data_IF_226295362368
#
_entry.id   IF_226295362368
#
_cell.length_a   1.000
_cell.length_b   1.000
_cell.length_c   1.000
_cell.angle_alpha   90.00
_cell.angle_beta   90.00
_cell.angle_gamma   90.00
#
_symmetry.space_group_name_H-M   'P 1'
#
loop_
_entity.id
_entity.type
_entity.pdbx_description
1 polymer ?
#
# COMPACT_ATOMS: atom_id res chain seq x y z
N UNK A 1 12.80 7.42 7.89
CA UNK A 1 10.93 7.84 7.04
C UNK A 1 11.75 8.46 5.83
N UNK A 2 12.63 9.76 5.76
CA UNK A 2 12.52 10.52 4.37
C UNK A 2 13.39 9.83 3.38
N UNK A 3 14.52 9.36 3.78
CA UNK A 3 15.56 8.39 2.68
C UNK A 3 15.02 7.64 2.16
N UNK A 4 14.11 6.70 2.59
CA UNK A 4 12.74 5.68 2.51
C UNK A 4 12.23 6.26 1.58
N UNK A 5 11.61 7.24 2.08
CA UNK A 5 10.66 7.61 0.61
C UNK A 5 11.83 8.00 -0.98
N UNK A 6 12.41 8.78 -0.48
CA UNK A 6 13.25 9.18 -1.68
C UNK A 6 13.81 7.88 -2.83
N UNK A 7 14.41 7.32 -2.06
CA UNK A 7 14.80 5.65 -2.64
C UNK A 7 13.39 5.29 -3.25
N UNK A 8 12.03 5.05 -3.03
CA UNK A 8 10.98 4.88 -3.06
C UNK A 8 10.77 5.63 -4.92
N UNK A 9 10.56 6.97 -4.83
CA UNK A 9 10.48 7.52 -5.60
C UNK A 9 11.57 7.17 -7.06
N UNK A 10 12.42 7.28 -6.53
CA UNK A 10 13.66 6.63 -7.04
C UNK A 10 13.66 5.48 -8.06
N UNK A 11 12.79 4.06 -7.54
CA UNK A 11 12.39 2.97 -7.94
C UNK A 11 13.58 2.54 -7.29
N UNK A 12 14.43 2.39 -6.70
CA UNK A 12 14.95 1.52 -5.35
C UNK A 12 14.64 1.10 -4.20
N UNK A 13 13.79 0.32 -4.72
CA UNK A 13 13.00 -0.50 -3.76
C UNK A 13 13.72 -1.15 -2.55
N UNK A 14 14.93 -2.30 -3.38
CA UNK A 14 15.59 -2.67 -1.76
C UNK A 14 16.24 -2.19 -1.26
N UNK A 15 16.68 -0.41 -1.36
CA UNK A 15 17.32 0.30 -0.47
C UNK A 15 16.10 0.81 0.42
N UNK A 16 14.93 1.52 -0.42
CA UNK A 16 14.29 1.84 0.50
C UNK A 16 13.20 0.91 1.26
N UNK A 17 13.43 -0.85 1.14
CA UNK A 17 12.89 -1.33 1.88
C UNK A 17 13.84 -1.67 2.93
N UNK A 18 15.37 -1.58 2.70
CA UNK A 18 16.05 -1.51 4.04
C UNK A 18 16.03 -0.24 4.99
N UNK A 19 15.98 0.89 4.74
CA UNK A 19 15.48 2.05 5.62
C UNK A 19 14.14 2.13 6.11
N UNK A 20 13.00 1.31 5.46
CA UNK A 20 11.70 1.15 5.99
C UNK A 20 12.27 0.23 6.97
N UNK A 21 12.12 -0.86 6.90
CA UNK A 21 12.64 -1.77 7.87
C UNK A 21 13.32 -1.18 8.81
N UNK A 22 14.47 -0.69 9.04
CA UNK A 22 15.29 0.00 10.21
C UNK A 22 14.19 1.24 10.72
N UNK A 23 13.45 1.64 10.06
CA UNK A 23 12.10 2.84 10.76
C UNK A 23 11.16 1.93 11.41
N UNK A 24 10.56 0.68 11.06
CA UNK A 24 9.87 -0.20 11.87
C UNK A 24 10.51 -0.87 12.71
N UNK A 25 11.79 -1.10 13.03
CA UNK A 25 12.94 -1.64 14.19
C UNK A 25 12.54 -0.67 15.24
N UNK A 26 13.33 0.86 14.73
CA UNK A 26 13.25 2.31 16.02
C UNK A 26 11.98 2.52 15.78
N UNK A 27 10.32 2.47 15.16
CA UNK A 27 9.51 2.62 15.59
C UNK A 27 8.60 2.10 15.48
N UNK A 28 8.43 0.52 15.94
CA UNK A 28 7.18 -0.41 15.78
C UNK A 28 5.87 -0.06 16.08
N UNK A 29 5.57 1.52 16.23
CA UNK A 29 4.22 2.00 16.20
C UNK A 29 3.64 3.05 15.43
N UNK A 30 4.78 3.14 14.52
CA UNK A 30 4.61 3.83 13.22
C UNK A 30 4.01 3.47 11.96
N UNK A 31 2.59 3.44 11.75
CA UNK A 31 1.92 2.88 10.90
C UNK A 31 2.36 3.27 9.65
N UNK A 32 2.73 4.90 9.09
CA UNK A 32 3.85 5.39 8.02
C UNK A 32 5.05 4.31 7.65
N UNK A 33 5.55 3.87 8.50
CA UNK A 33 7.30 3.33 8.27
C UNK A 33 6.24 2.03 7.82
N UNK A 34 5.19 0.91 8.25
CA UNK A 34 4.76 -0.24 8.23
C UNK A 34 4.42 0.08 6.69
N UNK A 35 3.41 1.28 6.57
CA UNK A 35 2.70 1.59 5.07
C UNK A 35 4.17 1.20 4.33
N UNK A 36 4.79 2.45 4.08
CA UNK A 36 6.36 2.54 3.24
C UNK A 36 7.36 1.07 3.30
N UNK A 37 6.96 0.18 4.47
CA UNK A 37 7.74 -1.11 3.99
C UNK A 37 6.17 -1.81 2.89
N UNK A 38 5.75 -2.27 3.39
CA UNK A 38 4.66 -2.63 2.59
C UNK A 38 4.50 -2.36 1.02
N UNK A 39 4.60 -1.15 0.61
CA UNK A 39 4.75 -0.48 -0.37
C UNK A 39 5.76 -0.52 -1.39
N UNK A 40 7.17 -0.92 -0.25
CA UNK A 40 8.65 -1.29 -0.98
C UNK A 40 8.11 -3.35 -1.65
N UNK A 41 7.73 -3.95 -0.57
CA UNK A 41 7.37 -4.85 -0.77
C UNK A 41 6.60 -5.58 -1.60
N UNK A 42 5.70 -4.72 -2.47
CA UNK A 42 4.76 -5.02 -2.84
C UNK A 42 5.30 -4.51 -4.52
N UNK A 43 6.09 -3.55 -4.37
CA UNK A 43 7.19 -3.10 -5.67
C UNK A 43 8.53 -4.11 -5.91
N UNK A 44 8.45 -4.95 -5.19
CA UNK A 44 9.43 -6.18 -5.34
C UNK A 44 8.74 -7.48 -5.28
N UNK A 45 7.65 -7.34 -5.33
CA UNK A 45 5.93 -8.45 -5.69
C UNK A 45 6.53 -9.71 -4.33
N UNK A 46 6.95 -9.44 -3.31
CA UNK A 46 6.88 -10.06 -1.90
C UNK A 46 6.02 -9.91 -1.54
N UNK A 47 4.85 -10.21 -1.66
CA UNK A 47 3.26 -10.03 -1.82
C UNK A 47 3.13 -10.38 0.27
N UNK A 48 3.22 -11.86 0.60
CA UNK A 48 3.80 -12.00 1.62
C UNK A 48 3.97 -11.34 2.89
N UNK A 49 5.31 -10.60 2.46
CA UNK A 49 5.89 -9.69 3.20
C UNK A 49 4.71 -8.20 3.32
N UNK A 50 4.53 -7.98 1.97
CA UNK A 50 3.06 -6.61 2.31
C UNK A 50 2.30 -7.15 2.89
N UNK A 51 2.31 -8.26 3.00
CA UNK A 51 0.67 -8.16 3.66
C UNK A 51 0.79 -8.22 5.30
N UNK A 52 1.76 -9.17 5.70
CA UNK A 52 2.64 -8.98 7.47
C UNK A 52 2.20 -7.39 7.70
N UNK A 53 3.51 -6.51 6.64
CA UNK A 53 3.46 -4.92 7.01
C UNK A 53 2.21 -4.15 7.01
N UNK A 54 1.32 -4.75 5.92
CA UNK A 54 -0.04 -4.21 6.35
C UNK A 54 -0.78 -4.33 6.96
N UNK A 55 -0.80 -5.50 7.76
CA UNK A 55 -1.49 -5.93 9.07
C UNK A 55 -1.07 -5.52 10.38
N UNK A 56 0.17 -5.48 10.20
CA UNK A 56 0.96 -4.30 10.83
C UNK A 56 0.21 -2.71 11.06
N UNK A 57 0.40 -2.54 9.93
CA UNK A 57 -0.44 -0.57 10.31
C UNK A 57 -1.73 -0.54 9.96
N UNK A 58 -2.19 -1.79 9.55
CA UNK A 58 -4.22 -1.59 10.51
C UNK A 58 -4.15 -2.19 12.08
N UNK A 59 -3.40 -2.83 12.41
CA UNK A 59 -3.10 -3.00 13.67
C UNK A 59 -2.72 -1.79 14.56
N UNK A 60 -2.21 -0.69 14.19
CA UNK A 60 -1.74 0.58 14.90
C UNK A 60 -2.55 1.66 14.68
N UNK A 61 -2.73 1.78 12.92
CA UNK A 61 -3.50 2.85 13.09
C UNK A 61 -5.46 2.51 12.49
N UNK A 62 -5.79 1.20 12.63
CA UNK A 62 -6.80 1.23 11.73
C UNK A 62 -7.28 0.73 10.67
N UNK A 63 -7.96 0.84 9.98
CA UNK A 63 -8.52 0.76 8.66
C UNK A 63 -8.62 2.06 8.20
N UNK A 64 -7.94 3.09 8.10
CA UNK A 64 -7.81 4.44 7.86
C UNK A 64 -7.99 4.46 6.17
N UNK A 65 -8.56 5.65 5.74
CA UNK A 65 -8.44 5.57 4.17
C UNK A 65 -7.72 5.57 3.26
N UNK A 66 -5.88 6.02 4.00
CA UNK A 66 -4.68 5.51 3.33
C UNK A 66 -4.33 3.98 3.36
N UNK A 67 -4.54 3.68 4.84
CA UNK A 67 -4.33 1.72 4.78
C UNK A 67 -5.22 1.29 3.29
N UNK A 68 -6.08 1.42 3.92
CA UNK A 68 -7.04 0.55 2.62
C UNK A 68 -6.94 0.89 1.44
N UNK A 69 -6.63 1.96 0.91
CA UNK A 69 -5.74 2.53 -0.42
C UNK A 69 -5.12 1.53 -0.75
N UNK A 70 -3.69 1.96 -0.05
CA UNK A 70 -2.55 1.09 -0.25
C UNK A 70 -3.02 -0.38 -0.25
N UNK A 71 -3.29 -0.78 0.70
CA UNK A 71 -4.31 -2.60 0.46
C UNK A 71 -4.33 -2.62 -0.78
N UNK A 72 -5.44 -1.44 -1.21
CA UNK A 72 -6.22 -1.97 -2.40
C UNK A 72 -5.17 -2.11 -3.31
N UNK A 73 -4.61 -1.04 -3.69
CA UNK A 73 -3.09 -1.09 -4.80
C UNK A 73 -2.81 -2.10 -4.82
N UNK A 74 -2.22 -2.98 -3.93
CA UNK A 74 -1.26 -4.42 -3.56
C UNK A 74 -2.36 -5.41 -4.00
N UNK A 75 -3.14 -5.94 -4.18
CA UNK A 75 -4.08 -6.63 -4.27
C UNK A 75 -4.29 -6.51 -5.91
N UNK A 76 -4.67 -4.60 -6.77
CA UNK A 76 -4.17 -4.90 -8.02
C UNK A 76 -2.76 -5.52 -8.67
N UNK A 77 -2.02 -5.00 -8.27
CA UNK A 77 -0.38 -5.83 -8.76
C UNK A 77 -0.57 -7.05 -8.54
N UNK A 78 -1.13 -7.91 -7.84
CA UNK A 78 -1.59 -9.20 -7.77
C UNK A 78 -2.17 -9.97 -8.73
N UNK A 79 -3.25 -8.95 -9.29
CA UNK A 79 -4.06 -8.94 -10.18
C UNK A 79 -5.70 -9.75 -9.39
N UNK A 80 -6.05 -9.64 -8.37
CA UNK A 80 -6.65 -9.77 -7.28
C UNK A 80 -7.75 -8.41 -7.44
N UNK A 81 -8.06 -7.87 -8.30
CA UNK A 81 -9.15 -7.40 -8.80
C UNK A 81 -10.45 -6.92 -8.04
N UNK A 82 -10.88 -8.65 -7.26
CA UNK A 82 -12.27 -8.49 -6.48
C UNK A 82 -11.56 -7.54 -4.96
N UNK A 83 -10.32 -8.44 -4.38
CA UNK A 83 -10.13 -8.00 -3.05
C UNK A 83 -9.34 -6.23 -3.50
N UNK A 84 -9.14 -6.34 -3.95
CA UNK A 84 -8.78 -4.60 -4.59
C UNK A 84 -9.98 -3.52 -4.85
N UNK A 85 -11.08 -4.04 -5.06
CA UNK A 85 -12.12 -3.61 -5.29
C UNK A 85 -12.91 -3.07 -3.74
N UNK A 86 -12.99 -4.06 -3.49
CA UNK A 86 -13.20 -4.13 -1.82
C UNK A 86 -13.07 -3.08 -1.27
N UNK A 87 -11.50 -3.22 -1.44
CA UNK A 87 -10.82 -2.23 -0.04
C UNK A 87 -10.81 -0.77 -0.97
N UNK A 88 -10.40 -0.57 -1.83
CA UNK A 88 -10.86 0.38 -2.58
C UNK A 88 -11.87 1.04 -1.95
N UNK A 89 -13.42 0.48 -2.29
CA UNK A 89 -14.69 0.89 -1.98
C UNK A 89 -14.44 0.95 -0.30
N UNK A 90 -14.34 0.48 0.76
CA UNK A 90 -14.00 0.53 1.60
C UNK A 90 -13.43 2.09 2.17
N UNK A 91 -12.22 2.07 0.94
CA UNK A 91 -11.47 3.59 1.23
C UNK A 91 -12.05 4.97 1.34
N UNK A 92 -12.73 4.82 0.12
CA UNK A 92 -13.53 5.84 -0.55
C UNK A 92 -14.74 6.49 0.23
N UNK A 93 -15.67 5.26 1.30
CA UNK A 93 -16.51 5.86 1.95
C UNK A 93 -15.87 6.26 3.04
N UNK A 94 -14.30 6.34 3.53
CA UNK A 94 -14.08 7.31 4.75
C UNK A 94 -13.74 8.21 3.96
N UNK A 95 -13.11 8.53 3.21
CA UNK A 95 -12.57 10.16 2.47
C UNK A 95 -13.40 10.13 0.76
N UNK A 96 -14.59 9.97 0.49
CA UNK A 96 -14.97 10.31 -0.61
C UNK A 96 -14.13 11.46 -1.55
N UNK A 97 -13.21 12.13 -0.88
CA UNK A 97 -12.77 13.27 -2.10
C UNK A 97 -11.47 12.94 -2.11
N UNK A 98 -10.88 12.05 -1.75
CA UNK A 98 -9.59 11.51 -1.76
C UNK A 98 -8.98 11.31 -3.17
N UNK A 99 -8.68 12.11 -4.09
CA UNK A 99 -7.83 11.73 -5.20
C UNK A 99 -6.92 10.51 -5.30
N UNK A 100 -6.50 10.17 -4.43
CA UNK A 100 -5.63 8.87 -4.77
C UNK A 100 -6.53 7.86 -4.51
N UNK A 101 -7.64 7.55 -3.84
CA UNK A 101 -8.44 6.49 -3.62
C UNK A 101 -9.16 6.65 -4.78
N UNK A 102 -9.58 7.16 -5.75
CA UNK A 102 -10.28 8.06 -7.08
C UNK A 102 -9.59 7.38 -8.02
N UNK A 103 -8.60 7.77 -8.31
CA UNK A 103 -7.26 7.63 -9.50
C UNK A 103 -7.28 5.88 -9.39
N UNK A 104 -6.96 5.52 -7.85
CA UNK A 104 -6.70 3.54 -7.97
C UNK A 104 -7.79 2.69 -8.25
N UNK A 105 -9.22 3.47 -8.18
CA UNK A 105 -10.86 2.88 -8.73
C UNK A 105 -10.10 3.23 -10.13
N UNK A 106 -10.31 4.01 -10.93
CA UNK A 106 -10.27 4.24 -12.06
C UNK A 106 -9.37 3.24 -13.02
N UNK A 107 -8.24 3.18 -12.36
CA UNK A 107 -6.84 2.52 -12.62
C UNK A 107 -7.89 0.73 -12.68
N UNK A 108 -8.45 0.65 -11.51
CA UNK A 108 -8.72 -0.65 -11.40
C UNK A 108 -10.02 -1.05 -12.40
N UNK A 109 -11.12 -0.21 -12.74
CA UNK A 109 -11.69 -0.54 -13.66
C UNK A 109 -10.92 -0.29 -15.24
N UNK A 110 -10.03 0.08 -15.28
CA UNK A 110 -9.24 -0.14 -16.73
C UNK A 110 -8.60 -1.56 -16.52
N UNK A 111 -8.13 -1.99 -15.72
CA UNK A 111 -7.23 -3.05 -15.54
C UNK A 111 -8.31 -4.63 -15.58
N UNK A 112 -9.31 -4.37 -14.85
CA UNK A 112 -10.61 -5.67 -15.16
C UNK A 112 -10.93 -5.77 -16.97
N UNK A 113 -11.01 -4.67 -17.29
CA UNK A 113 -11.17 -4.58 -18.51
C UNK A 113 -10.52 -5.54 -19.90
N UNK A 114 -9.31 -5.32 -19.22
CA UNK A 114 -8.03 -5.38 -20.38
C UNK A 114 -8.02 -6.93 -19.96
N UNK A 115 -8.13 -7.50 -18.74
CA UNK A 115 -8.18 -8.91 -18.19
C UNK A 115 -9.28 -9.95 -18.76
N UNK A 116 -10.80 -9.08 -19.60
CA UNK A 116 -11.45 -10.08 -20.42
C UNK A 116 -11.19 -9.97 -21.47
#
# INVERSE_FOLDING_TARGET
>A
MRRGRDQYQANRFRDAERHFRQATELAPKSSEAWLGLAACYDRLRDFAKADHAYAKALAIAGPTSEVLNNQGYSYMLRGDFKAARDKLLAAQRQDPRNKFVENNLILLESSERKGR
#
